data_IF_636057474564
#
_entry.id   IF_636057474564
#
_cell.length_a   1.000
_cell.length_b   1.000
_cell.length_c   1.000
_cell.angle_alpha   90.00
_cell.angle_beta   90.00
_cell.angle_gamma   90.00
#
_symmetry.space_group_name_H-M   'P 1'
#
loop_
_entity.id
_entity.type
_entity.pdbx_description
1 polymer ?
#
# COMPACT_ATOMS: atom_id res chain seq x y z
N UNK A 1 7.67 88.92 -31.51
CA UNK A 1 8.39 88.72 -29.78
C UNK A 1 7.43 87.74 -29.09
N UNK A 2 7.94 86.73 -29.41
CA UNK A 2 7.17 85.57 -28.66
C UNK A 2 7.92 84.96 -27.49
N UNK A 3 7.02 84.49 -26.16
CA UNK A 3 8.60 84.01 -25.03
C UNK A 3 8.28 83.08 -25.22
N UNK A 4 8.85 82.14 -24.72
CA UNK A 4 8.60 80.68 -24.28
C UNK A 4 7.89 80.23 -23.24
N UNK A 5 6.96 79.56 -22.38
CA UNK A 5 6.73 79.12 -21.59
C UNK A 5 7.14 77.82 -21.12
N UNK A 6 8.03 78.15 -20.01
CA UNK A 6 8.47 76.47 -19.33
C UNK A 6 7.78 75.50 -18.22
N UNK A 7 7.56 74.41 -19.08
CA UNK A 7 6.46 73.41 -18.58
C UNK A 7 7.28 72.70 -17.62
N UNK A 8 7.14 72.57 -16.28
CA UNK A 8 7.89 71.98 -15.44
C UNK A 8 7.36 70.53 -15.44
N UNK A 9 8.25 69.62 -15.35
CA UNK A 9 8.13 67.98 -15.67
C UNK A 9 7.88 67.86 -14.08
N UNK A 10 6.95 67.32 -13.14
CA UNK A 10 6.73 66.33 -12.14
C UNK A 10 6.90 65.16 -12.43
N UNK A 11 7.93 64.53 -11.51
CA UNK A 11 8.81 62.78 -11.84
C UNK A 11 7.71 62.55 -10.36
N UNK A 12 6.63 61.89 -10.58
CA UNK A 12 6.02 61.09 -10.00
C UNK A 12 6.74 59.79 -9.43
N UNK A 13 7.49 59.82 -8.68
CA UNK A 13 8.00 58.08 -7.93
C UNK A 13 6.97 57.21 -7.87
N UNK A 14 6.70 56.18 -8.42
CA UNK A 14 5.80 55.59 -8.17
C UNK A 14 6.85 54.37 -7.41
N UNK A 15 6.23 54.70 -5.85
CA UNK A 15 6.87 53.33 -5.23
C UNK A 15 6.03 51.84 -4.99
N UNK A 16 6.24 50.83 -5.70
CA UNK A 16 6.11 49.59 -6.10
C UNK A 16 7.02 48.82 -5.18
N UNK A 17 5.26 48.56 -4.21
CA UNK A 17 5.08 47.89 -2.88
C UNK A 17 5.14 46.39 -3.33
N UNK A 18 6.97 45.84 -3.18
CA UNK A 18 6.81 44.23 -3.29
C UNK A 18 6.08 43.96 -1.93
N UNK A 19 4.74 43.14 -2.19
CA UNK A 19 3.94 42.29 -1.67
C UNK A 19 4.19 40.90 -1.51
N UNK A 20 5.35 40.66 -0.16
CA UNK A 20 5.55 39.06 -0.39
C UNK A 20 4.28 38.40 0.37
N UNK A 21 3.78 37.53 -0.61
CA UNK A 21 3.28 36.77 -0.54
C UNK A 21 3.56 35.27 -0.09
N UNK A 22 3.86 35.39 1.17
CA UNK A 22 4.29 34.39 1.96
C UNK A 22 2.81 33.32 1.86
N UNK A 23 3.23 32.67 1.00
CA UNK A 23 1.72 30.82 0.56
C UNK A 23 2.73 30.65 1.88
N UNK A 24 1.79 30.01 2.75
CA UNK A 24 1.48 28.78 3.48
C UNK A 24 1.21 27.48 3.13
N UNK A 25 2.86 27.10 3.24
CA UNK A 25 2.67 26.09 2.85
C UNK A 25 1.87 25.36 3.65
N UNK A 26 0.63 25.09 3.28
CA UNK A 26 -0.36 24.12 4.41
C UNK A 26 -0.04 22.49 3.70
N UNK A 27 1.54 22.21 5.02
CA UNK A 27 1.57 20.92 4.79
C UNK A 27 0.50 19.83 5.12
N UNK A 28 -0.17 19.45 4.13
CA UNK A 28 -1.03 18.04 3.87
C UNK A 28 -0.31 17.43 4.59
N UNK A 29 -0.55 16.62 5.72
CA UNK A 29 -0.43 15.75 6.69
C UNK A 29 -0.28 14.47 6.09
N UNK A 30 0.78 13.90 4.87
CA UNK A 30 0.32 13.20 3.89
C UNK A 30 0.77 11.92 4.76
N UNK A 31 0.49 10.75 5.15
CA UNK A 31 0.94 9.79 5.59
C UNK A 31 2.06 9.29 5.32
N UNK A 32 3.01 8.92 6.04
CA UNK A 32 4.43 9.00 5.75
C UNK A 32 4.62 7.19 4.82
N UNK A 33 3.49 7.21 4.93
CA UNK A 33 3.39 5.35 3.95
C UNK A 33 2.78 5.60 2.66
N UNK A 34 2.52 4.78 1.96
CA UNK A 34 2.18 4.53 0.74
C UNK A 34 1.02 3.94 1.03
N UNK A 35 -0.29 4.35 -0.08
CA UNK A 35 -1.21 3.64 0.17
C UNK A 35 -2.14 3.22 -1.22
N UNK A 36 -2.63 2.15 -1.48
CA UNK A 36 -3.32 1.64 -2.15
C UNK A 36 -4.47 0.71 -2.26
N UNK A 37 -6.04 0.55 -3.08
CA UNK A 37 -7.16 0.60 -3.25
C UNK A 37 -7.15 -1.25 -3.83
N UNK A 38 -6.19 -2.27 -3.34
CA UNK A 38 -5.91 -3.52 -4.11
C UNK A 38 -7.24 -4.01 -3.57
N UNK A 39 -8.16 -4.23 -2.95
CA UNK A 39 -9.18 -5.37 -2.38
C UNK A 39 -10.59 -5.33 -3.14
N UNK A 40 -10.21 -5.78 -4.30
CA UNK A 40 -11.91 -5.82 -5.33
C UNK A 40 -12.21 -6.67 -4.54
N UNK A 41 -13.76 -6.46 -4.54
CA UNK A 41 -14.72 -7.59 -4.35
C UNK A 41 -14.51 -8.64 -5.56
N UNK A 42 -14.03 -9.77 -5.46
CA UNK A 42 -14.39 -11.37 -6.26
C UNK A 42 -15.13 -11.80 -6.37
N UNK A 43 -15.69 -12.75 -7.34
CA UNK A 43 -17.25 -13.37 -7.20
C UNK A 43 -16.31 -15.53 -6.46
N UNK A 44 -14.97 -15.21 -7.11
CA UNK A 44 -14.10 -16.23 -6.65
C UNK A 44 -13.06 -16.07 -6.36
N UNK A 45 -12.75 -15.72 -5.25
CA UNK A 45 -11.09 -15.18 -4.63
C UNK A 45 -10.95 -16.47 -3.94
N UNK A 46 -11.41 -17.38 -3.90
CA UNK A 46 -10.38 -19.24 -3.97
C UNK A 46 -9.97 -19.31 -5.20
N UNK A 47 -10.59 -19.07 -6.27
CA UNK A 47 -9.91 -19.12 -7.65
C UNK A 47 -9.28 -18.41 -7.56
N UNK A 48 -9.29 -17.43 -7.43
CA UNK A 48 -8.06 -16.13 -7.53
C UNK A 48 -6.64 -16.79 -6.96
N UNK A 49 -7.05 -17.11 -5.37
CA UNK A 49 -5.65 -17.91 -5.23
C UNK A 49 -5.18 -19.32 -5.90
N UNK A 50 -5.93 -20.25 -5.77
CA UNK A 50 -5.81 -21.50 -6.97
C UNK A 50 -5.59 -21.20 -8.13
N UNK A 51 -5.39 -20.52 -8.64
CA UNK A 51 -4.91 -19.99 -9.76
C UNK A 51 -3.21 -19.33 -9.80
N UNK A 52 -3.38 -18.60 -8.69
CA UNK A 52 -1.78 -17.92 -8.50
C UNK A 52 -0.59 -18.95 -7.69
N UNK A 53 -1.23 -19.95 -7.10
CA UNK A 53 -0.91 -21.27 -6.87
C UNK A 53 -0.51 -21.98 -7.88
N UNK A 54 -1.27 -22.06 -9.01
CA UNK A 54 -0.59 -22.84 -9.95
C UNK A 54 0.22 -22.22 -10.71
N UNK A 55 -0.02 -20.65 -11.11
CA UNK A 55 1.42 -20.12 -11.70
C UNK A 55 2.51 -20.28 -10.73
N UNK A 56 2.59 -20.09 -9.55
CA UNK A 56 3.90 -20.31 -8.69
C UNK A 56 4.11 -22.09 -8.92
N UNK A 57 3.52 -22.64 -9.13
CA UNK A 57 3.87 -23.95 -9.41
C UNK A 57 4.63 -24.14 -10.72
N UNK A 58 4.42 -23.24 -11.82
CA UNK A 58 5.02 -23.28 -13.33
C UNK A 58 6.37 -21.98 -13.03
N UNK A 59 6.18 -21.11 -12.27
CA UNK A 59 7.64 -20.21 -12.76
C UNK A 59 8.38 -19.99 -11.20
N UNK A 60 8.01 -20.97 -10.41
CA UNK A 60 8.96 -21.30 -9.08
C UNK A 60 9.03 -20.40 -7.66
N UNK A 61 7.76 -19.48 -8.27
CA UNK A 61 8.25 -18.47 -6.98
C UNK A 61 6.80 -18.74 -5.96
N UNK A 62 6.89 -17.94 -4.89
CA UNK A 62 5.57 -17.97 -4.21
C UNK A 62 4.27 -17.43 -3.70
N UNK A 63 3.68 -17.63 -3.15
CA UNK A 63 2.12 -17.35 -3.58
C UNK A 63 2.24 -15.91 -2.01
N UNK A 64 1.92 -14.88 -2.09
CA UNK A 64 1.24 -13.56 -1.20
C UNK A 64 -0.03 -13.65 -1.27
N UNK A 65 -1.35 -13.99 -0.27
CA UNK A 65 -2.23 -14.08 -0.19
C UNK A 65 -2.84 -12.87 1.10
N UNK A 66 -2.53 -11.39 0.61
CA UNK A 66 -3.15 -10.04 1.29
C UNK A 66 -4.83 -10.34 1.51
N UNK A 67 -5.13 -10.65 3.01
CA UNK A 67 -6.50 -10.92 3.34
C UNK A 67 -6.70 -9.66 4.16
N UNK A 68 -7.85 -8.98 3.84
CA UNK A 68 -7.93 -7.27 3.85
C UNK A 68 -9.03 -6.37 3.38
N UNK A 69 -9.01 -5.52 3.60
CA UNK A 69 -10.20 -4.45 3.16
C UNK A 69 -10.11 -2.93 3.14
N UNK A 70 -10.59 -2.28 1.84
CA UNK A 70 -10.25 -0.85 1.23
C UNK A 70 -10.61 0.30 2.68
N UNK A 71 -11.40 -0.41 3.50
CA UNK A 71 -11.84 0.62 4.54
C UNK A 71 -10.39 0.90 5.61
N UNK A 72 -10.12 -0.14 5.70
CA UNK A 72 -8.80 -0.20 6.37
C UNK A 72 -7.32 0.43 6.01
N UNK A 73 -6.99 1.44 7.31
CA UNK A 73 -5.63 1.94 6.46
C UNK A 73 -4.84 1.35 6.88
N UNK A 74 -4.68 0.15 7.28
CA UNK A 74 -3.72 -0.61 7.85
C UNK A 74 -3.68 -1.76 5.87
N UNK A 75 -4.59 -2.29 5.71
CA UNK A 75 -4.55 -2.31 4.63
C UNK A 75 -4.11 -1.63 3.27
N UNK A 76 -4.59 -0.75 3.54
CA UNK A 76 -4.03 -0.08 2.21
C UNK A 76 -2.76 0.47 2.36
N UNK A 77 -2.07 0.66 3.26
CA UNK A 77 -0.64 0.63 3.95
C UNK A 77 0.01 0.12 2.98
N UNK A 78 -0.46 -1.36 3.76
CA UNK A 78 -0.27 -2.48 3.12
C UNK A 78 0.04 -3.07 1.78
N UNK A 79 -0.93 -2.32 1.13
CA UNK A 79 -1.39 -3.10 -0.38
C UNK A 79 -0.31 -1.27 -1.17
N UNK A 80 -0.06 -0.16 -0.46
CA UNK A 80 0.98 0.67 -0.79
C UNK A 80 2.47 0.02 -0.53
N UNK A 81 2.55 -0.19 -0.14
CA UNK A 81 3.99 -1.03 0.44
C UNK A 81 4.45 -1.95 -0.53
N UNK A 82 3.27 -3.02 -1.01
CA UNK A 82 3.64 -4.09 -1.66
C UNK A 82 3.64 -3.34 -3.26
N UNK A 83 3.01 -2.31 -3.54
CA UNK A 83 3.42 -1.79 -4.75
C UNK A 83 3.94 -0.97 -4.90
N UNK A 84 5.44 -0.63 -3.56
CA UNK A 84 5.98 0.41 -3.91
C UNK A 84 7.49 -0.15 -4.62
N UNK A 85 8.06 1.03 -5.39
CA UNK A 85 9.52 0.77 -6.09
C UNK A 85 9.92 -0.72 -5.70
N UNK A 86 10.32 -0.39 -4.22
CA UNK A 86 11.67 -1.90 -4.42
C UNK A 86 10.82 -2.96 -3.83
N UNK A 87 9.72 -2.88 -3.16
CA UNK A 87 9.34 -4.12 -2.21
C UNK A 87 8.43 -4.51 -3.79
N UNK A 88 8.00 -3.81 -4.92
CA UNK A 88 6.91 -4.11 -5.57
C UNK A 88 7.89 -4.89 -6.39
N UNK A 89 9.20 -4.46 -6.74
CA UNK A 89 10.64 -5.28 -7.83
C UNK A 89 10.63 -6.74 -6.96
N UNK A 90 10.69 -6.97 -5.73
CA UNK A 90 10.73 -7.82 -5.08
C UNK A 90 9.43 -9.21 -4.82
N UNK A 91 8.38 -8.26 -4.88
CA UNK A 91 7.21 -9.04 -5.22
C UNK A 91 6.90 -9.97 -6.71
N UNK A 92 7.35 -9.10 -7.44
CA UNK A 92 7.14 -9.11 -9.12
C UNK A 92 8.57 -10.42 -9.11
N UNK A 93 9.34 -10.71 -9.01
CA UNK A 93 10.58 -11.42 -8.58
C UNK A 93 10.35 -12.81 -7.85
N UNK A 94 9.34 -12.69 -6.86
CA UNK A 94 9.45 -13.71 -6.09
C UNK A 94 8.48 -14.38 -5.53
N UNK A 95 7.49 -13.44 -5.48
CA UNK A 95 5.96 -13.86 -5.68
C UNK A 95 4.31 -14.07 -6.34
N UNK A 96 3.92 -14.56 -6.51
CA UNK A 96 2.68 -14.31 -7.35
C UNK A 96 1.85 -13.79 -6.15
N UNK A 97 0.95 -13.10 -5.95
CA UNK A 97 0.24 -11.94 -5.58
C UNK A 97 -1.10 -11.80 -5.36
N UNK A 98 -1.97 -12.02 -4.52
CA UNK A 98 -3.11 -11.95 -4.59
C UNK A 98 -4.11 -11.47 -3.33
N UNK A 99 -4.97 -10.20 -3.46
CA UNK A 99 -5.41 -9.41 -2.82
C UNK A 99 -7.15 -10.14 -2.80
N UNK A 100 -7.34 -10.44 -1.35
CA UNK A 100 -8.66 -11.15 -1.35
C UNK A 100 -9.15 -9.71 -0.21
N UNK A 101 -10.33 -9.36 -0.32
CA UNK A 101 -11.55 -8.56 0.52
C UNK A 101 -12.28 -9.51 1.35
N UNK A 102 -12.09 -8.91 2.81
CA UNK A 102 -12.77 -9.89 3.95
C UNK A 102 -14.03 -9.64 4.57
N UNK A 103 -14.06 -8.07 3.98
CA UNK A 103 -15.32 -7.63 4.17
C UNK A 103 -15.09 -6.70 5.71
N UNK A 104 -16.27 -6.92 6.90
CA UNK A 104 -15.61 -6.47 7.95
C UNK A 104 -16.28 -7.39 8.91
N UNK A 105 -15.16 -8.18 9.60
CA UNK A 105 -15.00 -9.33 10.20
C UNK A 105 -15.68 -9.06 11.84
N UNK A 106 -15.29 -7.61 12.24
CA UNK A 106 -15.24 -7.22 13.26
C UNK A 106 -17.03 -6.79 13.49
N UNK A 107 -17.75 -6.82 12.83
CA UNK A 107 -19.20 -6.25 12.56
C UNK A 107 -20.11 -7.62 12.71
N UNK A 108 -19.59 -8.65 11.92
CA UNK A 108 -20.27 -9.94 11.42
C UNK A 108 -20.44 -9.88 9.81
N UNK A 109 -20.45 -8.94 8.99
CA UNK A 109 -20.32 -8.76 7.69
C UNK A 109 -18.62 -9.61 7.08
N UNK A 110 -17.88 -10.40 7.50
CA UNK A 110 -16.58 -11.17 7.10
C UNK A 110 -17.36 -11.94 6.24
N UNK A 111 -16.53 -11.73 5.09
CA UNK A 111 -16.49 -12.94 3.99
C UNK A 111 -15.22 -13.84 3.36
N UNK A 112 -14.93 -14.64 2.78
CA UNK A 112 -13.89 -15.24 2.51
C UNK A 112 -12.97 -15.84 3.59
N UNK A 113 -13.35 -15.51 5.05
CA UNK A 113 -12.56 -16.37 5.41
C UNK A 113 -12.11 -17.61 5.60
N UNK A 114 -12.90 -18.68 5.07
CA UNK A 114 -12.33 -19.87 4.81
C UNK A 114 -11.31 -20.21 4.05
N UNK A 115 -10.50 -19.39 3.49
CA UNK A 115 -9.29 -18.94 2.90
C UNK A 115 -8.17 -19.04 3.42
N UNK A 116 -8.18 -18.27 4.96
CA UNK A 116 -7.49 -18.43 5.67
C UNK A 116 -7.35 -19.82 6.22
N UNK A 117 -8.14 -20.01 6.83
CA UNK A 117 -8.46 -21.78 7.57
C UNK A 117 -8.24 -23.00 6.58
N UNK A 118 -8.27 -22.79 4.98
CA UNK A 118 -7.91 -23.68 3.95
C UNK A 118 -6.37 -23.59 3.97
N UNK A 119 -5.31 -22.61 4.75
CA UNK A 119 -4.17 -22.76 4.65
C UNK A 119 -3.57 -22.69 6.30
N UNK A 120 -4.58 -22.81 7.07
CA UNK A 120 -4.18 -23.60 8.82
C UNK A 120 -3.92 -22.17 9.80
N UNK A 121 -4.70 -21.36 9.01
CA UNK A 121 -5.05 -19.57 10.15
C UNK A 121 -6.52 -20.02 10.47
N UNK A 122 -6.69 -20.44 11.57
CA UNK A 122 -8.15 -20.84 12.07
C UNK A 122 -8.75 -19.11 12.21
N UNK A 123 -8.04 -17.91 12.66
CA UNK A 123 -8.69 -16.86 13.45
C UNK A 123 -7.66 -15.72 12.63
N UNK A 124 -8.83 -14.79 11.89
CA UNK A 124 -8.39 -13.29 12.08
C UNK A 124 -8.56 -12.60 13.02
N UNK A 125 -7.49 -11.84 13.72
CA UNK A 125 -8.13 -10.93 14.99
C UNK A 125 -8.39 -9.33 14.11
N UNK A 126 -8.40 -9.33 13.17
CA UNK A 126 -7.94 -8.10 12.56
C UNK A 126 -7.97 -8.01 10.91
N UNK A 127 -7.26 -6.88 10.54
CA UNK A 127 -6.59 -6.42 9.22
C UNK A 127 -6.11 -5.68 8.91
N UNK A 128 -4.61 -6.11 8.24
CA UNK A 128 -4.70 -7.14 6.89
C UNK A 128 -4.01 -8.26 7.36
N UNK A 129 -4.09 -9.64 6.97
CA UNK A 129 -3.52 -10.12 7.34
C UNK A 129 -2.72 -10.77 5.98
N UNK A 130 -1.35 -10.91 6.19
CA UNK A 130 -0.63 -11.95 5.27
C UNK A 130 -0.01 -13.00 4.88
N UNK A 131 -0.58 -13.96 4.34
CA UNK A 131 -0.14 -15.27 4.52
C UNK A 131 0.87 -15.52 3.34
N UNK A 132 1.92 -16.01 3.24
CA UNK A 132 2.80 -16.76 2.65
C UNK A 132 3.49 -17.93 2.40
N UNK A 133 2.72 -18.75 0.50
CA UNK A 133 2.16 -19.74 0.80
C UNK A 133 3.34 -20.33 -0.13
N UNK A 134 3.86 -21.50 -0.02
CA UNK A 134 4.70 -22.28 -0.89
C UNK A 134 3.83 -22.80 -1.85
N UNK A 135 4.53 -22.95 -3.46
CA UNK A 135 3.73 -23.33 -4.55
C UNK A 135 3.12 -24.62 -4.42
N UNK A 136 2.89 -25.18 -3.64
CA UNK A 136 2.31 -26.45 -3.23
C UNK A 136 1.44 -26.60 -2.09
N UNK A 137 0.86 -24.73 -1.47
CA UNK A 137 -0.42 -24.41 -0.63
C UNK A 137 0.32 -24.46 0.81
N UNK A 138 1.80 -24.72 0.83
CA UNK A 138 2.07 -25.07 2.86
C UNK A 138 2.51 -23.58 3.07
N UNK A 139 1.71 -23.30 4.44
CA UNK A 139 1.96 -21.90 4.95
C UNK A 139 3.43 -21.57 5.61
N UNK A 140 4.18 -20.76 4.75
CA UNK A 140 5.73 -20.50 5.45
C UNK A 140 5.62 -19.49 6.72
N UNK A 141 4.93 -18.62 7.05
CA UNK A 141 5.13 -17.28 8.18
C UNK A 141 3.78 -17.87 9.08
N UNK A 142 3.47 -18.90 9.44
CA UNK A 142 2.64 -19.17 10.35
C UNK A 142 2.11 -18.03 11.69
N UNK A 143 3.54 -17.53 12.14
CA UNK A 143 3.82 -17.22 13.43
C UNK A 143 3.81 -15.38 13.13
N UNK A 144 3.86 -14.67 11.70
CA UNK A 144 3.73 -14.01 11.38
C UNK A 144 2.59 -13.47 10.24
N UNK A 145 2.16 -14.31 10.19
CA UNK A 145 0.68 -14.00 9.18
C UNK A 145 -0.49 -12.72 9.83
N UNK A 146 -1.09 -12.71 10.63
CA UNK A 146 -1.77 -12.01 11.53
C UNK A 146 -1.20 -11.20 12.42
N UNK A 147 0.26 -10.72 12.17
CA UNK A 147 1.01 -9.54 12.43
C UNK A 147 1.26 -8.56 11.61
N UNK A 148 0.13 -8.20 10.57
CA UNK A 148 0.51 -7.30 9.89
C UNK A 148 -0.37 -6.17 9.56
N UNK A 149 -1.23 -5.97 11.21
CA UNK A 149 -2.28 -5.43 11.22
C UNK A 149 -1.96 -3.80 11.42
N UNK A 150 -0.57 -3.82 12.03
CA UNK A 150 0.24 -2.47 12.10
C UNK A 150 1.01 -2.06 10.83
N UNK A 151 0.68 -2.18 9.24
CA UNK A 151 1.40 -2.15 8.48
C UNK A 151 1.30 -0.75 7.91
N UNK A 152 0.71 0.49 8.29
CA UNK A 152 0.71 1.66 8.45
C UNK A 152 1.52 2.39 9.05
N UNK A 153 2.33 1.62 10.38
CA UNK A 153 3.44 2.30 11.20
C UNK A 153 4.60 1.50 11.06
N UNK A 154 4.66 0.66 9.73
CA UNK A 154 5.97 -0.34 9.86
C UNK A 154 7.04 0.38 8.42
N UNK A 155 8.19 0.19 9.05
CA UNK A 155 9.25 0.93 7.72
C UNK A 155 9.30 0.19 6.55
N UNK A 156 9.66 0.72 5.63
CA UNK A 156 9.97 0.06 4.23
C UNK A 156 11.00 -1.28 4.64
N UNK A 157 11.95 -0.86 5.45
CA UNK A 157 12.99 -1.99 5.09
C UNK A 157 12.92 -3.31 6.16
N UNK A 158 12.12 -2.95 7.03
CA UNK A 158 11.13 -4.19 7.81
C UNK A 158 10.34 -5.00 7.07
N UNK A 159 9.61 -4.54 6.25
CA UNK A 159 8.47 -5.20 5.67
C UNK A 159 9.43 -5.98 3.95
N UNK A 160 10.44 -5.14 4.04
CA UNK A 160 11.31 -5.71 2.76
C UNK A 160 12.11 -7.02 3.35
N UNK A 161 12.67 -6.79 4.21
CA UNK A 161 13.24 -8.19 4.80
C UNK A 161 12.67 -9.53 5.25
N UNK A 162 11.09 -8.95 6.11
CA UNK A 162 10.52 -9.89 6.44
C UNK A 162 10.61 -10.84 5.27
N UNK A 163 9.30 -9.81 3.98
CA UNK A 163 9.55 -10.46 2.37
C UNK A 163 10.42 -11.63 1.58
N UNK A 164 11.71 -10.61 2.03
CA UNK A 164 13.03 -11.15 1.50
C UNK A 164 13.44 -12.22 2.01
N UNK A 165 13.36 -12.61 3.43
CA UNK A 165 13.83 -13.81 4.34
C UNK A 165 12.56 -14.90 3.95
N UNK A 166 11.10 -14.18 3.43
CA UNK A 166 10.67 -15.84 3.65
C UNK A 166 10.28 -15.91 1.86
N UNK A 167 10.84 -15.19 1.21
CA UNK A 167 11.24 -15.39 -0.19
C UNK A 167 12.69 -16.71 -0.52
N UNK A 168 13.29 -17.02 0.43
CA UNK A 168 14.17 -18.38 0.65
C UNK A 168 14.22 -19.11 1.68
N UNK A 169 13.53 -18.45 2.37
CA UNK A 169 12.62 -19.85 3.82
C UNK A 169 12.58 -21.58 2.78
N UNK A 170 13.72 -22.52 3.59
CA UNK A 170 13.51 -23.93 3.22
C UNK A 170 11.90 -23.91 3.36
N UNK A 171 11.43 -25.06 2.12
CA UNK A 171 10.75 -25.64 2.60
C UNK A 171 10.26 -26.72 3.44
#
# INVERSE_FOLDING_TARGET
MIKPVLAGFLAAAAVIGAGMLAGALTHAHGHDYPEARSYAVSDDAMGDVEAALARAGENGKRVIVVMGANWCHDSRALAGWLASERIGALVDDRYELVFVNIGMPQSGDGHNLHIARRFGVDDLPGTPNLLVLSADGALLNRDTATTWRNAASREEDAIYDELAALARKAI
#
